data_IF_383502841518
#
_entry.id   IF_383502841518
#
_cell.length_a   1.000
_cell.length_b   1.000
_cell.length_c   1.000
_cell.angle_alpha   90.00
_cell.angle_beta   90.00
_cell.angle_gamma   90.00
#
_symmetry.space_group_name_H-M   'P 1'
#
loop_
_entity.id
_entity.type
_entity.pdbx_description
1 polymer ?
#
# COMPACT_ATOMS: atom_id res chain seq x y z
N UNK A 1 16.10 15.93 -2.14
CA UNK A 1 15.39 17.07 -2.02
C UNK A 1 15.16 17.57 -3.22
N UNK A 2 14.34 18.40 -3.35
CA UNK A 2 13.87 19.24 -4.68
C UNK A 2 15.52 20.04 -4.99
N UNK A 3 15.71 20.14 -6.34
CA UNK A 3 16.66 21.00 -7.10
C UNK A 3 15.93 22.69 -6.73
N UNK A 4 16.95 23.50 -5.84
CA UNK A 4 16.49 25.52 -5.57
C UNK A 4 16.05 26.15 -6.66
N UNK A 5 16.44 25.75 -8.05
CA UNK A 5 16.31 26.34 -9.17
C UNK A 5 15.12 26.02 -9.40
N UNK A 6 14.55 25.24 -9.19
CA UNK A 6 12.98 24.85 -10.32
C UNK A 6 12.05 25.62 -9.53
N UNK A 7 11.61 26.30 -10.14
CA UNK A 7 9.58 26.82 -9.92
C UNK A 7 8.62 25.81 -10.21
N UNK A 8 8.16 25.42 -8.88
CA UNK A 8 6.89 24.06 -8.93
C UNK A 8 5.76 24.55 -8.82
N UNK A 9 4.62 24.33 -9.71
CA UNK A 9 3.26 24.84 -9.82
C UNK A 9 2.50 23.39 -9.84
N UNK A 10 1.92 22.92 -8.80
CA UNK A 10 0.69 22.12 -8.70
C UNK A 10 -0.73 22.58 -8.96
N UNK A 11 -1.55 22.21 -9.78
CA UNK A 11 -2.41 22.91 -10.38
C UNK A 11 -3.57 21.57 -9.83
N UNK A 12 -4.55 21.48 -8.38
CA UNK A 12 -5.68 20.68 -8.35
C UNK A 12 -6.72 21.41 -8.42
N UNK A 13 -7.58 20.30 -8.52
CA UNK A 13 -9.66 20.23 -9.54
C UNK A 13 -9.84 20.76 -8.09
N UNK A 14 -9.90 20.21 -7.22
CA UNK A 14 -10.78 20.32 -5.84
C UNK A 14 -10.10 21.46 -4.94
N UNK A 15 -11.25 21.90 -3.75
CA UNK A 15 -10.67 23.00 -3.18
C UNK A 15 -9.36 22.93 -2.28
N UNK A 16 -9.28 21.40 -1.85
CA UNK A 16 -8.16 21.04 -1.33
C UNK A 16 -7.31 19.59 -1.42
N UNK A 17 -6.04 19.65 -0.35
CA UNK A 17 -5.51 18.59 -1.05
C UNK A 17 -6.25 16.83 -0.64
N UNK A 18 -5.84 15.98 -1.45
CA UNK A 18 -6.61 14.75 -1.46
C UNK A 18 -7.89 14.62 -0.71
N UNK A 19 -8.65 15.23 -1.40
CA UNK A 19 -9.93 15.07 -1.63
C UNK A 19 -11.25 14.25 -1.87
N UNK A 20 -10.05 13.94 -3.35
CA UNK A 20 -10.74 12.65 -3.91
C UNK A 20 -9.84 11.12 -3.86
N UNK A 21 -9.24 10.41 -4.50
CA UNK A 21 -8.60 9.31 -4.54
C UNK A 21 -7.83 9.48 -3.23
N UNK A 22 -6.96 10.32 -2.79
CA UNK A 22 -6.23 10.04 -1.74
C UNK A 22 -7.04 10.19 -0.11
N UNK A 23 -8.52 10.45 -0.57
CA UNK A 23 -9.38 10.25 0.41
C UNK A 23 -9.59 8.58 1.36
N UNK A 24 -9.54 8.87 2.67
CA UNK A 24 -9.64 7.66 3.45
C UNK A 24 -11.01 6.75 3.06
N UNK A 25 -12.14 7.41 2.59
CA UNK A 25 -13.18 7.33 2.09
C UNK A 25 -13.12 6.16 0.70
N UNK A 26 -12.08 6.69 -0.36
CA UNK A 26 -11.93 6.50 -1.26
C UNK A 26 -10.51 5.73 -1.74
N UNK A 27 -9.96 5.42 -0.66
CA UNK A 27 -8.70 5.14 -0.46
C UNK A 27 -8.83 3.54 0.55
N UNK A 28 -8.46 2.46 0.45
CA UNK A 28 -8.01 1.58 1.68
C UNK A 28 -6.68 2.04 2.24
N UNK A 29 -5.93 2.42 2.06
CA UNK A 29 -4.59 2.64 2.87
C UNK A 29 -3.52 1.45 2.92
N UNK A 30 -4.07 0.40 2.99
CA UNK A 30 -3.30 -0.93 3.20
C UNK A 30 -2.24 -0.56 2.09
N UNK A 31 -1.08 -0.54 2.67
CA UNK A 31 0.11 -0.07 2.58
C UNK A 31 0.76 -1.04 2.02
N UNK A 32 1.33 -0.68 0.22
CA UNK A 32 1.49 -1.00 -0.64
C UNK A 32 2.86 -2.37 -0.73
N UNK A 33 2.45 -3.00 0.60
CA UNK A 33 4.26 -4.01 0.29
C UNK A 33 3.31 -5.47 -0.19
N UNK A 34 2.84 -6.06 -0.38
CA UNK A 34 2.04 -6.86 -1.71
C UNK A 34 1.46 -8.61 -0.24
N UNK A 35 1.48 -7.64 0.86
CA UNK A 35 0.79 -8.60 1.81
C UNK A 35 -0.76 -8.98 1.52
N UNK A 36 -1.52 -8.72 1.11
CA UNK A 36 -2.81 -8.52 0.66
C UNK A 36 -3.50 -8.82 -0.44
N UNK A 37 -2.94 -8.32 -1.49
CA UNK A 37 -3.37 -7.79 -2.87
C UNK A 37 -2.54 -9.78 -3.69
N UNK A 38 -3.34 -10.84 -3.90
CA UNK A 38 -3.55 -12.22 -3.99
C UNK A 38 -3.21 -11.74 -5.94
N UNK A 39 -3.74 -10.55 -6.15
CA UNK A 39 -4.07 -10.58 -8.02
C UNK A 39 -2.50 -9.75 -8.52
N UNK A 40 -1.52 -9.28 -7.71
CA UNK A 40 -0.48 -9.16 -8.26
C UNK A 40 0.37 -10.38 -8.20
N UNK A 41 0.66 -11.76 -8.02
CA UNK A 41 0.85 -12.87 -7.79
C UNK A 41 -0.06 -13.84 -8.84
N UNK A 42 -0.38 -13.45 -9.80
CA UNK A 42 -1.31 -14.35 -10.72
C UNK A 42 -0.64 -15.55 -10.73
N UNK A 43 -1.57 -16.83 -10.99
CA UNK A 43 -1.03 -17.72 -11.23
C UNK A 43 -1.61 -18.55 -12.86
N UNK A 44 -0.09 -18.48 -13.70
CA UNK A 44 -0.16 -19.10 -14.99
C UNK A 44 -0.64 -20.14 -15.51
N UNK A 45 -1.19 -20.48 -16.42
CA UNK A 45 -2.01 -21.42 -17.09
C UNK A 45 -1.78 -22.87 -16.73
N UNK A 46 -0.14 -23.09 -16.44
CA UNK A 46 0.04 -23.96 -15.90
C UNK A 46 0.36 -24.60 -14.61
N UNK A 47 -0.46 -23.36 -13.74
CA UNK A 47 -0.32 -24.00 -12.53
C UNK A 47 1.00 -22.86 -11.61
N UNK A 48 1.66 -22.51 -12.13
CA UNK A 48 2.58 -21.49 -11.75
C UNK A 48 2.70 -20.16 -10.85
N UNK A 49 3.33 -19.59 -10.26
CA UNK A 49 2.97 -18.35 -9.27
C UNK A 49 4.00 -17.33 -9.50
N UNK A 50 3.99 -16.13 -10.21
CA UNK A 50 5.11 -15.68 -10.24
C UNK A 50 4.52 -14.69 -9.19
N UNK A 51 6.01 -14.48 -8.27
CA UNK A 51 5.94 -13.22 -7.03
C UNK A 51 7.02 -12.17 -7.37
N UNK A 52 7.06 -11.97 -8.65
CA UNK A 52 8.42 -11.16 -9.30
C UNK A 52 7.57 -9.87 -9.23
N UNK A 53 6.63 -9.56 -9.70
CA UNK A 53 5.78 -8.39 -9.08
C UNK A 53 5.56 -8.14 -7.50
N UNK A 54 5.12 -8.96 -7.17
CA UNK A 54 5.14 -8.82 -5.16
C UNK A 54 6.91 -8.47 -4.75
N UNK A 55 7.28 -9.01 -5.07
CA UNK A 55 8.76 -8.56 -4.69
C UNK A 55 9.22 -6.75 -5.37
N UNK A 56 8.95 -6.63 -6.12
CA UNK A 56 8.90 -5.48 -7.00
C UNK A 56 8.22 -4.32 -6.47
N UNK A 57 7.19 -4.57 -5.73
CA UNK A 57 5.68 -3.42 -5.50
C UNK A 57 6.39 -3.11 -3.72
N UNK A 58 7.11 -4.05 -2.97
CA UNK A 58 7.47 -4.07 -1.49
C UNK A 58 8.59 -3.14 -2.12
N UNK A 59 9.76 -3.71 -2.44
CA UNK A 59 10.86 -2.73 -2.74
C UNK A 59 11.27 -1.24 -2.82
N UNK A 60 9.48 -1.20 -3.87
CA UNK A 60 9.27 0.52 -4.28
C UNK A 60 8.64 1.07 -2.80
N UNK A 61 7.51 0.24 -1.94
CA UNK A 61 7.50 0.58 -0.93
C UNK A 61 8.65 0.86 0.26
N UNK A 62 9.36 0.00 0.25
CA UNK A 62 10.57 0.31 1.43
C UNK A 62 11.20 1.25 1.05
N UNK A 63 11.59 1.93 -0.11
CA UNK A 63 11.82 2.94 -0.43
C UNK A 63 11.38 4.39 -0.27
N UNK A 64 9.74 3.99 -0.35
CA UNK A 64 8.72 5.40 0.10
C UNK A 64 9.31 5.19 1.45
N UNK A 65 8.88 4.55 2.57
CA UNK A 65 9.34 4.63 3.50
C UNK A 65 10.64 5.64 4.18
N UNK A 66 11.61 5.08 3.48
CA UNK A 66 12.63 5.43 3.50
C UNK A 66 12.75 7.38 3.08
N UNK A 67 11.74 7.24 2.09
CA UNK A 67 12.31 8.82 1.77
C UNK A 67 11.16 9.43 3.21
N UNK A 68 10.11 8.89 3.62
CA UNK A 68 9.38 9.23 4.64
C UNK A 68 10.00 9.67 5.75
N UNK A 69 10.83 8.37 6.19
CA UNK A 69 11.68 8.70 7.37
C UNK A 69 12.51 10.05 7.68
N UNK A 70 13.60 10.21 6.13
CA UNK A 70 14.36 11.01 5.62
C UNK A 70 13.87 12.39 6.27
N UNK A 71 12.60 12.68 5.44
CA UNK A 71 11.82 13.64 5.35
C UNK A 71 11.50 14.24 7.20
N UNK A 72 10.78 13.23 7.68
CA UNK A 72 10.67 12.93 9.31
C UNK A 72 11.94 13.85 10.07
N UNK A 73 12.80 12.73 9.85
CA UNK A 73 13.77 13.22 10.89
C UNK A 73 14.60 14.91 10.14
N UNK A 74 14.25 15.32 8.84
CA UNK A 74 14.46 16.65 8.55
C UNK A 74 13.99 17.72 9.70
N UNK A 75 13.32 17.34 10.04
CA UNK A 75 11.64 18.31 10.88
C UNK A 75 11.03 18.93 10.45
N UNK A 76 11.34 19.40 8.80
CA UNK A 76 10.23 19.96 7.97
C UNK A 76 8.85 19.31 7.96
N UNK A 77 8.78 17.60 7.92
CA UNK A 77 7.81 16.85 7.93
C UNK A 77 7.39 16.57 8.88
N UNK A 78 6.12 16.54 8.81
CA UNK A 78 5.54 16.01 10.44
C UNK A 78 5.58 14.44 10.86
N UNK A 79 5.31 14.14 11.79
CA UNK A 79 5.61 12.86 12.22
C UNK A 79 4.67 11.84 11.46
N UNK A 80 5.65 10.53 11.29
CA UNK A 80 5.46 9.21 10.57
C UNK A 80 3.78 9.17 11.13
N UNK A 81 3.88 8.71 12.45
CA UNK A 81 2.97 8.43 13.30
C UNK A 81 1.32 8.88 12.61
N UNK A 82 1.40 10.08 12.32
CA UNK A 82 0.04 10.72 11.85
C UNK A 82 -0.31 10.12 10.40
N UNK A 83 0.49 9.60 9.77
CA UNK A 83 0.12 8.66 8.60
C UNK A 83 0.47 7.43 7.95
N UNK A 84 1.19 6.57 9.00
CA UNK A 84 1.18 5.53 9.20
C UNK A 84 0.73 4.69 10.28
N UNK A 85 0.58 3.52 10.51
CA UNK A 85 0.19 2.81 11.40
C UNK A 85 0.52 0.82 10.99
N UNK A 86 1.50 0.64 12.20
CA UNK A 86 1.98 -0.61 11.88
C UNK A 86 0.51 -1.33 12.32
N UNK A 87 0.27 -2.24 11.43
CA UNK A 87 -1.08 -3.30 10.95
C UNK A 87 -0.57 -4.36 10.54
N UNK A 88 -1.02 -5.69 11.45
CA UNK A 88 -0.81 -7.05 10.79
C UNK A 88 -1.72 -7.48 9.51
N UNK A 89 -0.98 -7.69 8.29
CA UNK A 89 -1.84 -7.86 6.93
C UNK A 89 -2.03 -9.34 6.92
N UNK A 90 -3.41 -9.81 6.75
CA UNK A 90 -3.93 -10.98 6.33
C UNK A 90 -4.40 -11.10 4.99
N UNK A 91 -4.22 -12.59 4.15
CA UNK A 91 -5.02 -12.95 3.28
C UNK A 91 -5.98 -13.97 3.87
N UNK A 92 -7.18 -14.06 3.17
CA UNK A 92 -8.02 -14.92 3.38
C UNK A 92 -8.29 -15.82 2.31
N UNK A 93 -8.74 -16.95 2.09
CA UNK A 93 -9.12 -17.53 1.05
C UNK A 93 -10.43 -18.54 1.36
N UNK A 94 -10.98 -19.07 0.29
CA UNK A 94 -11.75 -20.00 0.30
C UNK A 94 -11.87 -21.09 -0.48
N UNK A 95 -12.37 -22.45 -0.33
CA UNK A 95 -12.48 -23.76 -1.22
C UNK A 95 -11.11 -23.53 -1.98
N UNK A 96 -11.20 -25.15 -2.02
CA UNK A 96 -10.19 -25.91 -2.77
C UNK A 96 -9.26 -25.09 -3.40
N UNK A 97 -9.39 -24.47 -4.16
CA UNK A 97 -8.74 -23.95 -5.49
C UNK A 97 -7.78 -22.80 -4.48
N UNK A 98 -8.54 -21.80 -3.79
CA UNK A 98 -8.02 -20.93 -2.88
C UNK A 98 -7.33 -21.07 -2.07
N UNK A 99 -7.11 -22.14 -1.25
CA UNK A 99 -6.38 -22.58 -0.31
C UNK A 99 -5.13 -23.23 -1.16
N UNK A 100 -5.63 -23.92 -1.76
CA UNK A 100 -4.04 -24.73 -3.32
C UNK A 100 -3.17 -23.39 -3.50
N UNK A 101 -4.09 -22.53 -4.28
CA UNK A 101 -3.45 -20.95 -4.35
C UNK A 101 -2.43 -20.66 -3.78
N UNK A 102 -3.23 -19.75 -2.41
CA UNK A 102 -2.63 -18.83 -1.37
C UNK A 102 -1.34 -20.25 -0.73
N UNK A 103 -1.19 -21.45 -0.46
CA UNK A 103 -0.16 -22.23 -0.19
C UNK A 103 0.84 -22.35 -1.07
N UNK A 104 0.81 -22.42 -2.48
CA UNK A 104 1.71 -22.00 -3.47
C UNK A 104 2.49 -21.12 -3.48
N UNK A 105 1.77 -19.97 -3.22
CA UNK A 105 2.04 -18.86 -2.93
C UNK A 105 2.67 -17.62 -1.83
N UNK A 106 2.18 -18.76 -0.85
CA UNK A 106 3.53 -18.74 0.56
C UNK A 106 4.44 -19.09 0.55
N UNK A 107 4.74 -20.53 -0.09
CA UNK A 107 5.81 -21.15 0.24
C UNK A 107 6.79 -20.74 -0.77
N UNK A 108 6.34 -20.24 -1.68
CA UNK A 108 7.15 -19.04 -2.77
C UNK A 108 7.81 -18.15 -2.06
N UNK A 109 6.53 -17.17 -1.88
CA UNK A 109 7.13 -15.76 -0.94
C UNK A 109 7.91 -15.83 0.09
N UNK A 110 8.00 -17.28 0.98
CA UNK A 110 8.30 -17.42 2.10
C UNK A 110 9.89 -17.39 1.99
N UNK A 111 10.35 -18.17 0.40
CA UNK A 111 11.54 -17.96 0.56
C UNK A 111 12.38 -16.77 0.02
N UNK A 112 11.94 -15.50 0.14
CA UNK A 112 12.28 -14.14 -0.46
C UNK A 112 12.52 -13.74 1.16
N UNK A 113 13.25 -12.74 1.50
CA UNK A 113 13.72 -12.51 2.47
C UNK A 113 12.86 -10.91 3.27
N UNK A 114 11.79 -10.74 2.41
CA UNK A 114 11.07 -9.81 2.42
C UNK A 114 9.82 -9.99 3.04
N UNK A 115 9.38 -11.37 3.09
CA UNK A 115 8.16 -12.17 3.35
C UNK A 115 8.51 -13.56 4.23
N UNK A 116 9.83 -13.36 4.78
CA UNK A 116 10.30 -14.54 5.64
C UNK A 116 9.61 -14.48 6.89
N UNK A 117 9.11 -13.73 7.53
CA UNK A 117 8.03 -13.80 8.95
C UNK A 117 6.32 -14.19 8.07
N UNK A 118 6.34 -14.46 7.34
CA UNK A 118 4.72 -14.59 6.42
C UNK A 118 4.67 -16.21 7.35
N UNK A 119 3.01 -16.51 8.03
CA UNK A 119 2.99 -17.57 8.38
C UNK A 119 1.35 -17.85 7.48
N UNK A 120 1.28 -18.84 7.65
CA UNK A 120 0.61 -19.87 6.64
C UNK A 120 -0.02 -21.02 7.87
N UNK A 121 -1.87 -21.11 7.83
CA UNK A 121 -2.72 -21.62 8.13
C UNK A 121 -4.12 -22.26 7.72
N UNK A 122 -4.43 -23.08 8.03
CA UNK A 122 -5.76 -24.04 7.80
C UNK A 122 -6.20 -24.01 8.74
N UNK A 123 -5.65 -24.24 10.39
CA UNK A 123 -6.25 -24.18 11.12
C UNK A 123 -7.08 -23.36 11.79
N UNK A 124 -8.36 -23.56 11.59
CA UNK A 124 -9.55 -23.01 12.14
C UNK A 124 -9.19 -22.10 13.66
N UNK A 125 -8.24 -22.64 15.00
CA UNK A 125 -8.72 -22.38 16.12
C UNK A 125 -7.44 -21.29 15.57
N UNK A 126 -6.47 -21.53 15.30
CA UNK A 126 -5.33 -20.13 14.93
C UNK A 126 -6.09 -19.01 14.07
N UNK A 127 -7.06 -19.68 12.86
CA UNK A 127 -7.46 -18.35 12.49
C UNK A 127 -8.69 -17.77 13.39
N UNK A 128 -9.13 -18.50 14.13
CA UNK A 128 -10.03 -17.47 15.36
C UNK A 128 -9.45 -17.07 16.09
N UNK A 129 -8.09 -16.82 16.47
CA UNK A 129 -6.84 -15.99 17.14
C UNK A 129 -6.46 -14.74 16.32
N UNK A 130 -6.35 -15.03 15.16
CA UNK A 130 -6.29 -14.08 13.75
C UNK A 130 -7.22 -13.01 13.75
N UNK A 131 -8.54 -13.49 13.22
CA UNK A 131 -9.13 -12.92 12.77
C UNK A 131 -11.01 -13.79 13.53
N UNK A 132 -11.11 -12.92 14.32
CA UNK A 132 -12.39 -13.31 15.88
C UNK A 132 -13.35 -13.33 15.07
N UNK A 133 -13.69 -12.30 14.38
CA UNK A 133 -15.13 -11.29 13.78
C UNK A 133 -15.37 -12.67 12.49
N UNK A 134 -14.38 -13.16 11.93
CA UNK A 134 -15.16 -13.83 10.33
C UNK A 134 -15.22 -15.36 10.44
N UNK A 135 -14.68 -16.17 12.22
CA UNK A 135 -14.87 -17.01 12.03
C UNK A 135 -16.27 -18.06 12.61
N UNK A 136 -16.97 -16.53 14.06
CA UNK A 136 -18.04 -17.37 14.45
C UNK A 136 -19.17 -18.05 13.26
N UNK A 137 -20.08 -18.73 13.41
CA UNK A 137 -21.25 -19.18 12.23
C UNK A 137 -20.76 -19.71 10.63
N UNK A 138 -19.28 -20.37 10.58
CA UNK A 138 -18.76 -21.08 9.35
C UNK A 138 -18.86 -22.72 9.93
N UNK A 139 -19.27 -23.26 8.90
CA UNK A 139 -19.13 -24.41 8.59
C UNK A 139 -18.13 -24.91 8.95
N UNK A 140 -18.37 -26.60 10.38
CA UNK A 140 -16.91 -27.33 10.38
C UNK A 140 -16.16 -27.77 9.57
N UNK A 141 -16.46 -27.96 8.29
CA UNK A 141 -16.11 -28.69 6.98
C UNK A 141 -15.33 -27.30 5.87
N UNK A 142 -16.18 -26.18 6.29
CA UNK A 142 -15.49 -25.48 5.29
C UNK A 142 -14.03 -25.40 4.66
N UNK A 143 -13.81 -25.50 3.49
CA UNK A 143 -12.36 -25.29 3.34
C UNK A 143 -12.29 -23.51 3.18
N UNK A 144 -11.39 -23.81 4.28
CA UNK A 144 -10.63 -22.36 4.31
C UNK A 144 -9.01 -22.29 4.84
N UNK A 145 -8.01 -21.11 4.40
CA UNK A 145 -6.98 -21.05 4.89
C UNK A 145 -6.70 -19.29 4.59
N UNK A 146 -5.55 -19.20 5.25
CA UNK A 146 -4.98 -17.58 5.74
C UNK A 146 -3.42 -17.45 5.92
N UNK A 147 -3.04 -16.81 4.95
CA UNK A 147 -1.90 -16.00 5.47
C UNK A 147 -1.76 -14.85 6.51
N UNK A 148 -0.46 -14.57 7.54
CA UNK A 148 -0.28 -13.01 8.18
C UNK A 148 0.89 -13.05 8.39
N UNK A 149 1.31 -11.52 8.25
CA UNK A 149 1.89 -10.76 8.78
C UNK A 149 2.45 -10.10 9.57
N UNK A 150 3.15 -9.96 10.36
CA UNK A 150 2.59 -8.92 12.04
C UNK A 150 3.35 -7.54 11.65
N UNK A 151 4.42 -7.47 10.39
CA UNK A 151 5.08 -6.31 10.64
C UNK A 151 3.78 -5.38 8.76
N UNK A 152 2.98 -5.63 8.68
CA UNK A 152 2.08 -5.22 7.54
C UNK A 152 2.42 -3.51 8.22
N UNK A 153 1.35 -2.49 7.25
CA UNK A 153 1.46 -1.35 7.97
C UNK A 153 0.57 0.13 6.75
N UNK A 154 -0.46 0.37 7.50
CA UNK A 154 -1.37 0.90 6.88
C UNK A 154 -1.01 2.98 6.65
N UNK A 155 -1.73 2.84 5.66
CA UNK A 155 -0.93 4.40 5.09
C UNK A 155 -2.25 5.42 4.88
N UNK A 156 -2.57 6.39 5.79
CA UNK A 156 -3.25 7.49 5.65
C UNK A 156 -2.61 7.99 4.44
N UNK A 157 -3.15 7.72 3.48
CA UNK A 157 -2.80 9.13 1.75
C UNK A 157 -3.19 9.72 2.24
N UNK A 158 -4.22 10.20 2.26
CA UNK A 158 -4.82 11.86 2.86
C UNK A 158 -3.86 13.05 3.65
N UNK A 159 -3.71 12.19 4.89
CA UNK A 159 -3.04 12.86 6.02
C UNK A 159 -1.29 12.69 5.57
N UNK A 160 -1.09 11.78 4.27
CA UNK A 160 0.38 11.30 3.73
C UNK A 160 0.26 13.30 2.49
N UNK A 161 -0.55 13.04 1.51
CA UNK A 161 -0.54 13.67 0.21
C UNK A 161 -0.45 15.56 1.46
N UNK A 162 -1.57 15.63 1.97
CA UNK A 162 -1.73 16.86 2.30
C UNK A 162 -0.08 17.31 3.61
N UNK A 163 0.36 16.56 4.33
CA UNK A 163 1.94 16.81 4.49
C UNK A 163 3.16 16.92 3.54
N UNK A 164 2.82 16.20 2.46
CA UNK A 164 3.41 16.27 1.33
C UNK A 164 3.53 17.47 0.41
N UNK A 165 2.32 17.94 -0.17
CA UNK A 165 1.87 19.49 -0.12
C UNK A 165 2.32 20.90 0.48
N UNK A 166 2.27 20.98 1.91
CA UNK A 166 2.78 21.48 2.55
C UNK A 166 4.24 21.58 2.32
N UNK A 167 4.56 20.28 2.83
CA UNK A 167 6.33 20.30 2.51
C UNK A 167 6.74 20.96 1.64
N UNK A 168 5.96 20.93 0.40
CA UNK A 168 6.43 21.73 -1.16
C UNK A 168 6.29 22.79 -1.02
N UNK A 169 5.30 23.53 -0.51
CA UNK A 169 4.60 25.29 0.01
C UNK A 169 5.57 25.70 0.78
N UNK A 170 6.75 24.26 1.55
CA UNK A 170 7.12 25.35 2.63
C UNK A 170 8.51 25.77 1.79
N UNK A 171 9.27 25.15 0.40
CA UNK A 171 10.02 26.10 -0.46
C UNK A 171 10.20 26.75 -1.26
N UNK A 172 10.97 27.72 -1.62
CA UNK A 172 10.28 29.02 -2.37
C UNK A 172 10.55 28.39 -4.04
N UNK A 173 9.53 29.70 -4.15
CA UNK A 173 9.04 29.35 -5.61
C UNK A 173 7.97 28.19 -6.39
N UNK A 174 7.86 27.43 -5.03
CA UNK A 174 6.31 26.44 -5.19
C UNK A 174 5.41 27.13 -4.52
N UNK A 175 4.00 26.46 -5.67
CA UNK A 175 2.98 26.75 -4.69
C UNK A 175 1.71 25.64 -5.26
N UNK A 176 0.52 25.85 -5.12
CA UNK A 176 -0.21 24.88 -4.84
C UNK A 176 -1.96 26.10 -5.55
N UNK A 177 -2.24 25.91 -6.26
CA UNK A 177 -3.23 26.11 -7.05
C UNK A 177 -4.56 25.31 -6.94
N UNK A 178 -5.50 25.50 -5.91
CA UNK A 178 -6.61 24.74 -5.92
C UNK A 178 -8.03 25.27 -6.80
N UNK A 179 -9.05 24.61 -6.93
CA UNK A 179 -9.86 24.89 -7.66
C UNK A 179 -9.94 25.72 -8.92
N UNK A 180 -8.53 24.83 -9.67
CA UNK A 180 -7.80 24.62 -11.49
C UNK A 180 -8.07 23.31 -11.98
N UNK A 181 -8.91 23.65 -12.64
CA UNK A 181 -9.68 22.26 -13.87
C UNK A 181 -8.11 22.80 -15.20
N UNK A 182 -7.24 21.57 -15.68
CA UNK A 182 -6.78 21.40 -16.54
C UNK A 182 -7.66 20.72 -17.60
N UNK A 183 -7.96 21.63 -18.54
CA UNK A 183 -9.20 21.31 -19.79
C UNK A 183 -8.11 20.98 -21.32
N UNK A 184 -7.24 21.30 -20.88
CA UNK A 184 -6.58 20.66 -22.22
C UNK A 184 -4.88 21.32 -22.28
N UNK A 185 -3.69 20.80 -23.55
CA UNK A 185 -2.57 21.29 -22.74
C UNK A 185 -2.03 21.71 -24.30
N UNK A 186 -1.33 22.83 -24.52
CA UNK A 186 -0.66 23.46 -25.81
C UNK A 186 0.72 23.49 -25.47
N UNK A 187 1.11 22.54 -26.82
CA UNK A 187 2.33 22.50 -27.09
C UNK A 187 2.85 23.38 -27.47
N UNK A 188 4.55 23.94 -27.29
CA UNK A 188 4.77 24.84 -27.90
C UNK A 188 6.04 24.18 -28.82
N UNK A 189 6.36 24.75 -29.84
CA UNK A 189 7.49 23.88 -30.99
C UNK A 189 8.65 23.84 -29.98
N UNK A 190 8.91 23.28 -28.84
CA UNK A 190 10.09 23.33 -28.48
C UNK A 190 9.91 21.88 -27.57
N UNK A 191 8.73 21.66 -27.60
CA UNK A 191 8.56 20.11 -26.81
C UNK A 191 7.60 20.17 -25.70
#
# INVERSE_FOLDING_TARGET
ELDAAISLEVVELMDSGAAESSNPWNNAGTGHAELCELNYTPQAADGNVDIKKAVHINTQFEVSKQFWTYLTRKGTFGSSKSFIAPVPHLSFVQGEKGVSFLKKRFELMHQHHAFADMEYTEDKARMAEWMPLMMPGRPADEVIAATRVMNGTDVNFGALTNQLLKHLTSAPDTQVKYCKRVTGLKRNGSG
#
